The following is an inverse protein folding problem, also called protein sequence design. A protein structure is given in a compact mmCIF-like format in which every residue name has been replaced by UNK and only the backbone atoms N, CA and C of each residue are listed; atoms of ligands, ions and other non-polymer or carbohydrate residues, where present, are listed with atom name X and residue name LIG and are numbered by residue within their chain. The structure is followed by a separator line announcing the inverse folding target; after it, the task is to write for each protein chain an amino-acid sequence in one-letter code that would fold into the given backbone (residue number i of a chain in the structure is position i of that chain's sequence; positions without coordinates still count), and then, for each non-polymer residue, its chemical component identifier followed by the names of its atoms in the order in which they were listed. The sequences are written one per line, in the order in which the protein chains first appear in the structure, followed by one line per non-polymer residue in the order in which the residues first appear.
data_IF_807238393118
#
_entry.id   IF_807238393118
#
_cell.length_a   1.000
_cell.length_b   1.000
_cell.length_c   1.000
_cell.angle_alpha   90.00
_cell.angle_beta   90.00
_cell.angle_gamma   90.00
#
_symmetry.space_group_name_H-M   'P 1'
#
loop_
_entity.id
_entity.type
_entity.pdbx_description
1 polymer ?
#
# COMPACT_ATOMS: atom_id res chain seq x y z
N UNK A 1 -21.18 21.16 -3.67
CA UNK A 1 -20.16 21.14 -3.90
C UNK A 1 -19.14 22.14 -3.38
N UNK A 2 -19.29 23.55 -3.99
CA UNK A 2 -18.04 24.20 -3.21
C UNK A 2 -17.95 24.15 -1.69
N UNK A 3 -18.94 24.14 -0.99
CA UNK A 3 -18.35 23.74 0.72
C UNK A 3 -17.66 22.61 0.64
N UNK A 4 -17.59 21.52 -0.03
CA UNK A 4 -16.18 20.35 -0.04
C UNK A 4 -15.22 21.10 -0.49
N UNK A 5 -14.90 22.05 -1.38
CA UNK A 5 -13.53 22.05 -1.68
C UNK A 5 -13.35 22.96 -0.88
N UNK A 6 -13.56 23.98 -0.06
CA UNK A 6 -12.98 24.75 1.41
C UNK A 6 -12.83 23.40 2.20
N UNK A 7 -12.86 22.58 2.31
CA UNK A 7 -12.99 21.55 3.25
C UNK A 7 -11.21 20.37 3.30
N UNK A 8 -10.98 20.61 1.86
CA UNK A 8 -10.46 19.62 0.97
C UNK A 8 -8.96 20.83 1.10
N UNK A 9 -9.33 21.72 1.18
CA UNK A 9 -8.13 22.79 0.93
C UNK A 9 -7.45 23.09 2.84
N UNK A 10 -8.01 22.92 3.37
CA UNK A 10 -8.06 23.24 4.61
C UNK A 10 -7.22 22.10 5.60
N UNK A 11 -6.81 20.84 4.93
CA UNK A 11 -5.96 20.37 5.22
C UNK A 11 -4.79 20.50 5.49
N UNK A 12 -3.74 20.45 6.70
CA UNK A 12 -3.15 20.75 7.46
C UNK A 12 -1.28 20.19 6.78
N UNK A 13 -1.14 19.15 5.59
CA UNK A 13 -0.25 19.35 5.27
C UNK A 13 0.17 18.87 3.84
N UNK A 14 0.32 20.47 3.14
CA UNK A 14 1.20 19.83 1.94
C UNK A 14 2.78 19.83 2.56
N UNK A 15 3.18 19.10 1.11
CA UNK A 15 4.76 18.84 0.93
C UNK A 15 5.62 20.16 0.63
N UNK A 16 6.20 20.60 1.19
CA UNK A 16 7.23 21.94 1.54
C UNK A 16 8.28 21.98 0.04
N UNK A 17 8.25 20.62 -0.68
CA UNK A 17 9.49 20.63 -2.05
C UNK A 17 8.57 21.11 -3.15
N UNK A 18 9.33 22.04 -4.00
CA UNK A 18 8.78 22.47 -5.28
C UNK A 18 8.62 21.49 -6.22
N UNK A 19 7.39 21.16 -6.74
CA UNK A 19 6.73 20.45 -7.79
C UNK A 19 7.43 20.24 -9.32
N UNK A 20 6.64 19.54 -10.48
CA UNK A 20 6.91 19.72 -11.19
C UNK A 20 6.23 20.92 -12.20
N UNK A 21 5.05 21.41 -11.71
CA UNK A 21 4.36 22.76 -12.11
C UNK A 21 4.92 23.89 -11.64
N UNK A 22 6.33 23.65 -10.48
CA UNK A 22 7.28 24.86 -9.73
C UNK A 22 5.56 26.13 -9.30
N UNK A 23 4.69 25.64 -8.57
CA UNK A 23 3.55 25.97 -8.05
C UNK A 23 4.02 25.44 -6.44
N UNK A 24 4.46 26.23 -5.60
CA UNK A 24 4.57 25.97 -4.06
C UNK A 24 2.85 25.64 -3.70
N UNK A 25 2.70 24.69 -2.63
CA UNK A 25 1.26 24.26 -2.36
C UNK A 25 1.11 25.57 -1.75
N UNK A 26 1.92 25.95 -0.46
CA UNK A 26 1.34 27.28 0.03
C UNK A 26 0.74 28.32 -0.84
N UNK A 27 1.35 28.45 -2.19
CA UNK A 27 0.40 29.44 -2.64
C UNK A 27 -0.99 29.09 -3.35
N UNK A 28 -1.00 27.74 -3.90
CA UNK A 28 -2.19 27.31 -3.97
C UNK A 28 -3.12 27.42 -2.76
N UNK A 29 -2.86 27.23 -1.50
CA UNK A 29 -3.89 27.35 -0.63
C UNK A 29 -4.18 28.55 -0.60
N UNK A 30 -3.17 29.69 -0.42
CA UNK A 30 -3.25 31.06 -0.35
C UNK A 30 -4.36 31.79 -1.08
N UNK A 31 -4.35 31.28 -2.72
CA UNK A 31 -4.60 31.78 -3.88
C UNK A 31 -6.55 30.77 -3.98
N UNK A 32 -6.52 29.88 -2.86
CA UNK A 32 -7.67 29.29 -3.25
C UNK A 32 -9.00 29.84 -3.74
N UNK A 33 -9.28 31.38 -2.97
CA UNK A 33 -10.92 31.66 -3.42
C UNK A 33 -10.42 31.79 -4.55
N UNK A 34 -9.68 32.24 -5.37
CA UNK A 34 -10.01 33.16 -6.83
C UNK A 34 -9.44 31.83 -7.90
N UNK A 35 -8.58 30.75 -7.25
CA UNK A 35 -8.50 29.83 -8.04
C UNK A 35 -9.40 28.23 -7.96
N UNK A 36 -10.55 28.46 -7.09
CA UNK A 36 -11.34 27.26 -6.69
C UNK A 36 -12.64 26.90 -7.80
N UNK A 37 -12.92 28.13 -8.52
CA UNK A 37 -14.00 28.18 -9.59
C UNK A 37 -13.48 27.17 -11.13
N UNK A 38 -12.28 28.12 -11.55
CA UNK A 38 -11.47 27.48 -12.31
C UNK A 38 -11.09 25.88 -12.02
N UNK A 39 -10.32 25.35 -10.83
CA UNK A 39 -10.28 24.18 -10.69
C UNK A 39 -11.25 23.35 -10.70
N UNK A 40 -11.80 23.50 -10.10
CA UNK A 40 -13.35 22.69 -9.74
C UNK A 40 -14.01 22.62 -11.38
N UNK A 41 -13.71 23.34 -12.40
CA UNK A 41 -14.16 22.93 -13.55
C UNK A 41 -13.39 22.16 -14.49
N UNK A 42 -12.53 22.20 -14.43
CA UNK A 42 -11.17 21.76 -14.99
C UNK A 42 -11.49 20.17 -14.40
N UNK A 43 -11.94 20.21 -13.50
CA UNK A 43 -11.55 18.39 -12.15
C UNK A 43 -13.22 18.31 -12.58
N UNK A 44 -14.28 19.06 -12.68
CA UNK A 44 -15.55 18.20 -13.06
C UNK A 44 -15.45 18.16 -14.66
N UNK A 45 -14.69 18.29 -15.72
CA UNK A 45 -14.57 18.40 -17.24
C UNK A 45 -13.70 16.90 -16.82
N UNK A 46 -12.47 16.66 -16.36
CA UNK A 46 -12.10 15.50 -16.08
C UNK A 46 -12.97 14.16 -15.71
N UNK A 47 -13.98 14.40 -14.92
CA UNK A 47 -14.58 13.60 -14.68
C UNK A 47 -15.42 12.89 -15.52
N UNK A 48 -16.16 14.08 -15.96
CA UNK A 48 -17.22 14.22 -17.31
C UNK A 48 -16.48 13.31 -18.16
N UNK A 49 -15.57 13.47 -18.98
CA UNK A 49 -14.95 13.03 -19.92
C UNK A 49 -13.99 11.64 -20.15
N UNK A 50 -13.57 11.60 -18.65
CA UNK A 50 -12.69 10.21 -18.23
C UNK A 50 -12.00 10.43 -18.78
N UNK A 51 -10.86 12.11 -18.65
CA UNK A 51 -9.72 12.24 -18.79
C UNK A 51 -8.94 13.40 -18.20
N UNK A 52 -7.96 12.55 -17.41
CA UNK A 52 -7.06 12.88 -16.35
C UNK A 52 -6.21 13.71 -16.99
N UNK A 53 -5.79 15.35 -16.27
CA UNK A 53 -4.79 16.38 -17.23
C UNK A 53 -3.64 15.57 -17.30
N UNK A 54 -2.46 15.65 -18.02
CA UNK A 54 -1.47 15.34 -18.57
C UNK A 54 -0.75 15.81 -17.43
N UNK A 55 -0.58 17.28 -17.32
CA UNK A 55 0.27 17.63 -16.75
C UNK A 55 0.41 17.49 -15.00
N UNK A 56 -0.47 16.86 -14.74
CA UNK A 56 -1.09 16.33 -13.47
C UNK A 56 -0.55 15.08 -13.13
N UNK A 57 0.16 14.66 -14.18
CA UNK A 57 0.75 13.14 -14.18
C UNK A 57 2.21 13.02 -14.33
N UNK A 58 2.91 14.19 -13.72
CA UNK A 58 4.16 14.51 -14.42
C UNK A 58 4.41 14.39 -12.99
N UNK A 59 5.95 13.10 -12.33
CA UNK A 59 6.13 13.11 -11.11
C UNK A 59 7.74 12.75 -11.28
N UNK A 60 7.87 13.77 -9.96
CA UNK A 60 9.34 13.96 -9.54
C UNK A 60 9.70 13.08 -8.70
N UNK A 61 10.87 12.08 -8.72
CA UNK A 61 11.04 11.25 -7.90
C UNK A 61 12.71 11.97 -7.04
N UNK A 62 12.71 12.14 -5.68
CA UNK A 62 13.76 12.44 -5.14
C UNK A 62 14.27 10.89 -4.15
N UNK A 63 15.77 10.46 -4.23
CA UNK A 63 16.09 9.35 -3.65
C UNK A 63 16.08 9.82 -2.18
N UNK A 64 15.50 9.35 -1.44
CA UNK A 64 15.48 9.78 0.10
C UNK A 64 16.68 8.57 0.65
N UNK A 65 17.86 8.84 1.13
CA UNK A 65 18.44 7.82 1.76
C UNK A 65 17.83 6.71 3.08
N UNK A 66 17.57 5.58 3.40
CA UNK A 66 17.36 4.44 3.78
C UNK A 66 18.10 4.43 5.33
N UNK A 67 19.28 3.55 5.18
CA UNK A 67 20.23 3.31 5.98
C UNK A 67 21.37 2.21 5.38
N UNK A 68 22.40 2.16 5.70
CA UNK A 68 23.64 1.09 5.51
C UNK A 68 24.88 2.26 4.91
N UNK A 69 25.02 1.71 3.21
CA UNK A 69 26.07 2.22 2.42
C UNK A 69 24.94 3.01 1.44
N UNK A 70 25.44 4.13 1.70
CA UNK A 70 24.80 5.33 0.61
C UNK A 70 25.75 5.34 -0.73
N UNK A 71 26.43 4.27 -0.97
CA UNK A 71 27.04 3.81 -2.88
C UNK A 71 25.65 2.79 -2.87
N UNK A 72 25.06 2.17 -1.81
CA UNK A 72 24.29 1.10 -2.70
C UNK A 72 22.97 1.64 -3.00
N UNK A 73 22.65 1.30 -4.46
CA UNK A 73 21.36 1.64 -5.11
C UNK A 73 19.96 1.75 -4.09
N UNK A 74 20.27 0.00 -3.25
CA UNK A 74 19.19 -0.75 -3.30
C UNK A 74 18.39 0.21 -1.44
N UNK A 75 19.54 1.08 -0.84
CA UNK A 75 19.42 1.70 0.48
C UNK A 75 18.41 3.12 0.37
N UNK A 76 18.45 3.55 -0.96
CA UNK A 76 17.53 4.42 -1.47
C UNK A 76 15.85 3.96 -1.59
N UNK A 77 15.39 5.23 -1.12
CA UNK A 77 13.66 5.00 -1.34
C UNK A 77 13.49 5.89 -2.52
N UNK A 78 12.94 6.01 -3.41
CA UNK A 78 11.85 6.85 -4.41
C UNK A 78 10.54 7.49 -3.58
N UNK A 79 10.75 8.63 -3.37
CA UNK A 79 9.75 9.29 -2.91
C UNK A 79 9.06 10.63 -3.81
N UNK A 80 8.18 10.23 -4.43
CA UNK A 80 7.90 11.01 -5.75
C UNK A 80 6.88 12.20 -5.40
N UNK A 81 7.52 13.13 -5.67
CA UNK A 81 6.21 14.80 -5.69
C UNK A 81 5.57 14.93 -7.06
N UNK A 82 4.28 14.82 -6.87
CA UNK A 82 3.39 14.99 -7.92
C UNK A 82 2.91 16.74 -7.95
N UNK A 83 2.09 17.38 -9.06
CA UNK A 83 1.80 18.69 -8.56
C UNK A 83 0.65 19.01 -7.47
N UNK A 84 1.13 20.44 -6.86
CA UNK A 84 -0.09 20.55 -5.90
C UNK A 84 -1.35 20.11 -6.31
N UNK A 85 -1.70 20.56 -7.62
CA UNK A 85 -3.47 20.75 -8.08
C UNK A 85 -3.85 19.17 -8.16
N UNK A 86 -2.53 18.14 -8.94
CA UNK A 86 -2.59 16.61 -8.84
C UNK A 86 -3.04 16.16 -7.14
N UNK A 87 -2.70 16.45 -6.30
CA UNK A 87 -2.63 15.98 -4.50
C UNK A 87 -4.04 16.54 -4.42
N UNK A 88 -4.86 17.87 -5.13
CA UNK A 88 -6.52 18.37 -4.50
C UNK A 88 -7.39 17.42 -5.25
N UNK A 89 -6.46 17.42 -6.40
CA UNK A 89 -7.57 16.09 -7.56
C UNK A 89 -7.64 14.65 -6.69
N UNK A 90 -6.53 14.14 -6.16
CA UNK A 90 -6.77 13.01 -6.53
C UNK A 90 -7.16 12.85 -4.34
N UNK A 91 -7.33 13.90 -3.77
CA UNK A 91 -7.86 13.69 -2.28
C UNK A 91 -9.55 13.98 -2.63
N UNK A 92 -9.57 14.76 -4.14
CA UNK A 92 -11.08 14.55 -4.02
C UNK A 92 -11.96 13.16 -4.55
N UNK A 93 -11.16 12.85 -5.20
CA UNK A 93 -11.57 11.38 -6.11
C UNK A 93 -11.64 10.19 -4.79
N UNK A 94 -10.76 10.18 -4.23
CA UNK A 94 -9.99 9.68 -2.57
C UNK A 94 -11.57 9.64 -1.62
N UNK A 95 -11.57 10.79 -1.51
CA UNK A 95 -12.79 11.31 -0.52
C UNK A 95 -14.08 10.64 -1.02
N UNK A 96 -14.25 10.83 -2.15
CA UNK A 96 -15.91 10.23 -3.05
C UNK A 96 -15.70 8.75 -3.28
N UNK A 97 -14.51 8.13 -3.37
CA UNK A 97 -14.20 6.86 -3.29
C UNK A 97 -14.10 5.70 -1.76
N UNK A 98 -13.54 6.25 -0.87
CA UNK A 98 -13.06 5.85 0.47
C UNK A 98 -13.77 5.52 1.02
N UNK A 99 -15.72 6.07 1.10
CA UNK A 99 -16.35 5.33 1.71
C UNK A 99 -16.86 4.30 1.09
N UNK A 100 -16.99 3.69 -0.40
CA UNK A 100 -16.86 2.69 -1.31
C UNK A 100 -16.46 1.87 -1.07
N UNK A 101 -15.05 2.34 -1.06
CA UNK A 101 -14.37 0.81 -1.00
C UNK A 101 -13.80 0.43 0.55
N UNK A 102 -14.50 1.20 1.85
CA UNK A 102 -14.43 0.57 3.06
C UNK A 102 -14.79 -0.34 3.54
N UNK A 103 -16.14 -0.65 2.53
CA UNK A 103 -17.09 -1.61 3.16
C UNK A 103 -16.47 -3.17 2.10
N UNK A 104 -15.67 -3.01 1.28
CA UNK A 104 -15.70 -3.74 0.12
C UNK A 104 -13.88 -4.38 0.82
N UNK A 105 -13.01 -3.70 1.31
CA UNK A 105 -11.59 -3.90 2.02
C UNK A 105 -12.19 -4.91 3.31
N UNK A 106 -11.64 -6.09 3.47
CA UNK A 106 -11.31 -7.33 4.17
C UNK A 106 -10.96 -6.50 5.98
N UNK A 107 -11.74 -6.55 6.76
CA UNK A 107 -11.20 -6.21 7.52
C UNK A 107 -10.12 -6.44 8.56
N UNK A 108 -9.24 -7.15 7.44
CA UNK A 108 -7.70 -7.90 7.65
C UNK A 108 -6.69 -6.83 7.00
N UNK A 109 -7.32 -5.85 6.56
CA UNK A 109 -6.53 -5.17 5.89
C UNK A 109 -6.34 -3.55 6.51
N UNK A 110 -5.35 -3.46 6.91
CA UNK A 110 -5.78 -2.34 8.23
C UNK A 110 -4.56 -1.19 7.85
N UNK A 111 -3.65 -0.95 6.66
CA UNK A 111 -3.27 0.23 6.87
C UNK A 111 -3.94 1.35 5.70
N UNK A 112 -3.97 2.49 5.97
CA UNK A 112 -4.40 3.58 4.91
C UNK A 112 -6.00 3.59 5.20
N UNK A 113 -6.54 3.15 5.96
CA UNK A 113 -8.06 3.36 6.26
C UNK A 113 -8.33 4.14 7.81
N UNK A 114 -9.23 4.98 7.39
CA UNK A 114 -10.02 5.58 8.60
C UNK A 114 -10.26 4.55 10.31
N UNK A 115 -9.98 5.01 11.21
CA UNK A 115 -10.09 4.37 12.23
C UNK A 115 -9.15 3.11 12.24
N UNK A 116 -8.28 3.10 11.35
CA UNK A 116 -7.30 1.74 11.91
C UNK A 116 -5.74 2.64 11.73
N UNK A 117 -5.26 2.01 12.56
CA UNK A 117 -3.44 2.05 12.96
C UNK A 117 -2.51 1.07 13.26
N UNK A 118 -1.10 0.75 13.09
CA UNK A 118 -0.41 0.64 13.62
C UNK A 118 -0.52 -0.20 14.96
N UNK A 119 -0.76 0.64 16.13
CA UNK A 119 -1.58 0.29 17.25
C UNK A 119 -2.16 -0.61 17.07
N UNK A 120 -3.75 -0.03 16.68
CA UNK A 120 -4.98 -1.08 16.37
C UNK A 120 -4.80 -2.52 15.76
N UNK A 121 -3.92 -2.71 14.79
CA UNK A 121 -3.65 -3.41 14.62
C UNK A 121 -2.82 -4.88 15.08
N UNK A 122 -1.73 -4.09 15.71
CA UNK A 122 -0.58 -4.82 16.65
C UNK A 122 -1.64 -5.13 18.12
N UNK A 123 -2.61 -4.62 18.62
CA UNK A 123 -3.42 -4.82 19.64
C UNK A 123 -4.64 -6.47 19.69
N UNK A 124 -5.05 -6.15 18.37
CA UNK A 124 -5.63 -7.26 17.82
C UNK A 124 -4.77 -8.38 17.52
N UNK A 125 -3.37 -8.87 16.58
CA UNK A 125 -3.05 -9.67 16.56
C UNK A 125 -2.32 -10.15 17.87
N UNK A 126 -2.19 -9.29 18.85
CA UNK A 126 -1.05 -9.81 19.92
C UNK A 126 -2.26 -10.42 20.77
N UNK A 127 -3.43 -9.94 21.14
CA UNK A 127 -5.04 -10.19 21.60
C UNK A 127 -5.44 -11.75 21.12
N UNK A 128 -5.44 -11.55 19.39
CA UNK A 128 -5.59 -13.00 19.09
C UNK A 128 -4.59 -13.99 19.58
N UNK A 129 -3.20 -13.62 19.52
CA UNK A 129 -2.09 -14.86 19.77
C UNK A 129 -2.25 -15.16 21.07
N UNK A 130 -2.49 -14.00 21.96
CA UNK A 130 -3.01 -14.76 23.82
C UNK A 130 -3.83 -15.45 24.08
N UNK A 131 -4.94 -15.31 23.64
CA UNK A 131 -6.29 -16.14 23.02
C UNK A 131 -6.18 -17.35 23.06
N UNK A 132 -5.12 -17.85 21.43
CA UNK A 132 -4.74 -19.29 21.23
C UNK A 132 -3.83 -19.64 22.26
N UNK A 133 -3.04 -18.69 22.79
CA UNK A 133 -1.86 -19.50 24.13
C UNK A 133 -3.04 -19.46 25.11
N UNK A 134 -3.78 -19.08 25.73
CA UNK A 134 -4.87 -19.69 26.83
C UNK A 134 -5.37 -21.04 26.71
N UNK A 135 -5.87 -21.13 25.16
CA UNK A 135 -6.08 -22.51 25.06
C UNK A 135 -5.02 -23.69 24.67
N UNK A 136 -3.59 -23.07 24.90
CA UNK A 136 -2.97 -24.02 25.19
C UNK A 136 -2.43 -24.80 23.52
N UNK A 137 -2.68 -23.43 22.84
CA UNK A 137 -2.13 -23.44 21.07
C UNK A 137 -1.29 -23.25 21.03
N UNK A 138 -0.69 -23.36 19.97
CA UNK A 138 1.06 -23.19 19.53
C UNK A 138 0.43 -22.00 18.69
N UNK A 139 1.57 -20.99 18.69
CA UNK A 139 1.15 -19.61 17.89
C UNK A 139 2.04 -19.54 16.55
N UNK A 140 1.64 -19.82 15.20
CA UNK A 140 2.77 -19.35 14.30
C UNK A 140 2.51 -18.38 13.66
N UNK A 141 3.40 -17.42 13.51
CA UNK A 141 3.07 -15.71 12.81
C UNK A 141 4.58 -16.06 11.32
N UNK A 142 3.93 -16.00 9.80
CA UNK A 142 4.82 -15.53 8.93
C UNK A 142 5.09 -14.04 8.20
N UNK A 143 5.88 -13.27 8.64
CA UNK A 143 6.07 -12.15 7.96
C UNK A 143 6.53 -12.41 6.76
N UNK A 144 5.79 -11.82 5.50
CA UNK A 144 5.91 -11.65 4.11
C UNK A 144 6.72 -10.46 4.03
N UNK A 145 7.40 -10.52 2.97
CA UNK A 145 8.66 -9.44 2.49
C UNK A 145 8.61 -9.02 0.95
N UNK A 146 7.79 -7.99 0.73
CA UNK A 146 7.69 -7.42 -0.69
C UNK A 146 8.89 -6.66 -1.36
N UNK A 147 9.46 -7.11 -2.33
CA UNK A 147 10.20 -6.29 -3.19
C UNK A 147 9.88 -4.79 -3.71
N UNK A 148 9.74 -3.85 -3.56
CA UNK A 148 9.18 -2.94 -4.28
C UNK A 148 7.84 -2.79 -4.21
N UNK A 149 6.93 -2.80 -3.53
CA UNK A 149 5.75 -3.74 -3.56
C UNK A 149 4.92 -2.74 -4.19
N UNK A 150 4.97 -1.35 -4.24
CA UNK A 150 4.42 -0.32 -4.52
C UNK A 150 4.54 -0.15 -6.18
N UNK A 151 5.62 -0.26 -6.70
CA UNK A 151 6.88 0.14 -7.80
C UNK A 151 6.14 -1.58 -8.86
N UNK A 152 5.86 -2.34 -7.98
CA UNK A 152 5.75 -3.40 -8.72
C UNK A 152 4.09 -3.61 -9.57
N UNK A 153 3.17 -2.86 -8.77
CA UNK A 153 1.51 -3.39 -9.27
C UNK A 153 1.34 -3.00 -11.04
N UNK A 154 0.90 -3.73 -11.23
CA UNK A 154 0.77 -3.81 -12.96
C UNK A 154 -0.51 -2.44 -13.62
N UNK A 155 -0.38 -1.92 -13.96
CA UNK A 155 -1.63 -1.17 -14.02
C UNK A 155 -3.08 -1.93 -14.84
N UNK A 156 -2.82 -2.62 -15.78
CA UNK A 156 -3.55 -3.35 -16.33
C UNK A 156 -4.37 -4.63 -15.49
N UNK A 157 -3.75 -4.85 -14.43
CA UNK A 157 -4.48 -5.76 -13.64
C UNK A 157 -5.19 -4.77 -12.21
N UNK A 158 -4.21 -3.85 -11.80
CA UNK A 158 -4.87 -3.03 -10.70
C UNK A 158 -6.27 -2.50 -11.42
N UNK A 159 -6.54 -2.17 -12.72
CA UNK A 159 -7.71 -1.86 -12.96
C UNK A 159 -8.80 -2.69 -13.30
N UNK A 160 -8.41 -4.05 -13.62
CA UNK A 160 -9.20 -5.61 -13.97
C UNK A 160 -9.78 -5.35 -12.37
N UNK A 161 -9.04 -5.33 -11.56
CA UNK A 161 -9.29 -5.68 -10.34
C UNK A 161 -10.35 -4.71 -9.31
N UNK A 162 -10.08 -3.54 -9.66
CA UNK A 162 -10.73 -2.03 -9.29
C UNK A 162 -12.41 -2.45 -10.16
N UNK A 163 -12.59 -3.07 -11.06
CA UNK A 163 -13.90 -3.12 -11.67
C UNK A 163 -14.73 -4.46 -11.61
N UNK A 164 -13.67 -5.22 -11.06
CA UNK A 164 -13.83 -6.89 -10.28
C UNK A 164 -14.51 -6.08 -9.03
N UNK A 165 -13.86 -5.33 -8.14
CA UNK A 165 -14.83 -4.53 -6.84
C UNK A 165 -15.78 -3.52 -7.37
N UNK A 166 -16.28 -3.38 -8.46
CA UNK A 166 -17.49 -2.62 -9.22
C UNK A 166 -17.44 -1.12 -9.15
N UNK A 167 -16.46 -1.01 -9.00
CA UNK A 167 -15.94 0.52 -9.79
C UNK A 167 -16.67 0.70 -10.85
N UNK A 168 -17.38 1.58 -11.17
CA UNK A 168 -18.20 1.97 -12.12
C UNK A 168 -17.09 2.52 -13.74
N UNK A 169 -17.96 2.27 -14.73
CA UNK A 169 -17.32 2.37 -16.22
C UNK A 169 -16.84 3.51 -16.11
N UNK A 170 -17.15 4.69 -16.10
CA UNK A 170 -16.66 5.98 -15.92
C UNK A 170 -15.74 6.42 -15.08
N UNK A 171 -15.58 5.70 -14.00
CA UNK A 171 -14.95 6.47 -13.03
C UNK A 171 -13.17 5.25 -13.13
N UNK A 172 -13.74 3.78 -13.79
CA UNK A 172 -12.79 2.94 -14.47
C UNK A 172 -11.97 3.63 -15.72
N UNK A 173 -12.84 4.23 -16.35
CA UNK A 173 -12.12 5.30 -17.37
C UNK A 173 -11.07 6.30 -16.93
N UNK A 174 -11.69 7.36 -15.94
CA UNK A 174 -10.72 7.86 -15.37
C UNK A 174 -9.49 7.87 -14.52
N UNK A 175 -9.50 6.47 -13.87
CA UNK A 175 -8.49 5.87 -13.07
C UNK A 175 -7.49 4.87 -14.05
N UNK A 176 -8.03 4.51 -15.13
CA UNK A 176 -7.23 4.19 -16.55
C UNK A 176 -6.22 5.10 -16.97
N UNK A 177 -7.06 6.33 -17.05
CA UNK A 177 -6.35 7.01 -17.94
C UNK A 177 -5.25 8.44 -16.89
N UNK A 178 -5.98 8.23 -15.59
CA UNK A 178 -4.71 8.61 -14.74
C UNK A 178 -3.47 7.69 -14.39
N UNK A 179 -3.49 6.20 -14.41
CA UNK A 179 -2.63 5.71 -14.62
C UNK A 179 -2.26 5.45 -15.97
N UNK A 180 -2.24 5.66 -16.91
CA UNK A 180 -1.45 5.80 -18.41
C UNK A 180 -0.83 7.53 -18.92
N UNK A 181 0.30 7.70 -19.47
CA UNK A 181 0.73 7.89 -19.61
C UNK A 181 1.82 9.12 -19.03
N UNK A 182 1.97 8.55 -17.78
CA UNK A 182 2.72 8.69 -16.79
C UNK A 182 3.89 9.17 -16.86
N UNK A 183 4.84 10.29 -16.43
CA UNK A 183 6.02 10.08 -16.94
C UNK A 183 6.85 10.68 -15.15
N UNK A 184 7.86 10.21 -14.89
CA UNK A 184 8.62 10.48 -13.57
C UNK A 184 9.91 10.99 -14.00
N UNK A 185 11.06 11.85 -13.36
CA UNK A 185 12.11 12.24 -13.73
C UNK A 185 12.69 12.04 -12.39
N UNK A 186 14.27 12.00 -11.93
CA UNK A 186 14.67 11.82 -10.97
C UNK A 186 15.41 13.13 -10.47
N UNK A 187 15.65 13.79 -9.53
CA UNK A 187 16.07 15.14 -8.78
C UNK A 187 16.96 14.98 -8.04
N UNK A 188 18.40 15.17 -8.21
CA UNK A 188 19.09 15.38 -7.11
C UNK A 188 19.34 16.50 -6.69
N UNK A 189 20.07 17.11 -5.36
CA UNK A 189 20.47 18.68 -5.61
C UNK A 189 19.15 19.34 -6.64
N UNK A 190 20.32 20.14 -7.61
CA UNK A 190 19.40 21.01 -8.73
C UNK A 190 19.14 20.29 -9.87
N UNK A 191 19.39 19.08 -9.50
CA UNK A 191 20.02 18.29 -10.99
C UNK A 191 19.01 17.83 -11.59
N UNK A 192 18.47 17.41 -12.85
CA UNK A 192 17.09 16.79 -13.22
C UNK A 192 17.53 15.70 -14.44
N UNK A 193 17.66 14.01 -14.39
CA UNK A 193 17.41 13.71 -15.02
C UNK A 193 16.56 13.70 -16.45
N UNK A 194 16.60 12.95 -17.16
CA UNK A 194 15.21 12.90 -18.10
C UNK A 194 13.94 12.52 -17.73
N UNK A 195 12.60 12.65 -18.42
CA UNK A 195 11.74 12.32 -18.30
C UNK A 195 11.71 10.76 -18.76
N UNK A 196 11.15 9.85 -17.73
CA UNK A 196 10.68 8.45 -18.57
C UNK A 196 9.18 7.94 -18.31
N UNK A 197 8.84 7.05 -18.80
CA UNK A 197 7.35 6.95 -18.68
C UNK A 197 7.41 5.44 -17.67
N UNK A 198 6.77 5.96 -16.93
CA UNK A 198 6.12 4.83 -15.67
C UNK A 198 4.60 3.34 -16.52
N UNK A 199 5.26 2.30 -16.64
CA UNK A 199 4.53 1.56 -17.04
C UNK A 199 3.93 0.89 -15.69
N UNK A 200 4.39 0.50 -14.98
CA UNK A 200 3.96 -0.28 -13.61
C UNK A 200 3.80 0.68 -11.96
N UNK A 201 3.36 0.37 -11.05
CA UNK A 201 3.02 0.94 -9.30
C UNK A 201 2.20 1.92 -9.64
N UNK A 202 2.04 2.45 -8.17
CA UNK A 202 1.81 3.36 -7.97
C UNK A 202 2.41 4.39 -7.12
N UNK A 203 2.39 5.69 -7.74
CA UNK A 203 3.81 6.35 -6.98
C UNK A 203 3.54 6.70 -5.56
N UNK A 204 5.04 6.65 -5.03
CA UNK A 204 4.90 6.39 -3.63
C UNK A 204 4.98 8.43 -3.62
N UNK A 205 4.02 8.38 -2.52
CA UNK A 205 3.47 10.33 -2.82
C UNK A 205 2.23 10.58 -3.10
N UNK A 206 1.41 9.68 -3.22
CA UNK A 206 0.08 10.34 -4.09
C UNK A 206 -1.22 9.64 -2.85
N UNK A 207 -1.71 10.44 -2.97
CA UNK A 207 -2.70 10.32 -1.99
C UNK A 207 -3.89 9.11 -2.58
N UNK A 208 -3.69 8.98 -3.75
CA UNK A 208 -4.87 7.35 -4.43
C UNK A 208 -4.05 6.13 -4.00
N UNK A 209 -2.85 6.37 -4.38
CA UNK A 209 -1.63 4.98 -4.55
C UNK A 209 -1.95 3.92 -3.17
N UNK A 210 -1.80 4.21 -1.93
CA UNK A 210 -2.00 3.57 -0.63
C UNK A 210 -3.26 2.72 -0.83
N UNK A 211 -4.45 3.79 -1.42
CA UNK A 211 -6.09 3.02 -1.76
C UNK A 211 -5.78 2.04 -2.77
N UNK A 212 -5.25 2.34 -3.86
CA UNK A 212 -5.26 1.17 -4.90
C UNK A 212 -4.13 0.19 -4.79
N UNK A 213 -3.17 0.42 -3.36
CA UNK A 213 -1.73 -0.37 -3.36
C UNK A 213 -3.24 -1.88 -2.54
N UNK A 214 -4.14 -1.35 -1.29
CA UNK A 214 -4.67 -1.85 -0.64
C UNK A 214 -5.60 -2.79 -1.51
N UNK A 215 -6.67 -2.39 -2.41
CA UNK A 215 -7.74 -2.81 -2.91
C UNK A 215 -6.99 -3.81 -3.89
N UNK A 216 -5.54 -3.74 -4.42
CA UNK A 216 -4.40 -4.63 -5.41
C UNK A 216 -4.26 -5.81 -4.33
N UNK A 217 -4.52 -5.37 -3.07
CA UNK A 217 -4.03 -6.76 -2.00
C UNK A 217 -4.95 -7.54 -1.24
N UNK A 218 -6.10 -6.69 -1.65
CA UNK A 218 -7.24 -7.55 -1.03
C UNK A 218 -8.13 -8.96 -1.15
N UNK A 219 -7.49 -9.24 -2.64
CA UNK A 219 -8.23 -10.72 -3.41
C UNK A 219 -7.27 -11.44 -2.54
N UNK A 220 -6.20 -11.56 -2.30
CA UNK A 220 -4.76 -11.71 -1.23
C UNK A 220 -5.97 -12.94 -0.47
N UNK A 221 -6.30 -12.38 0.41
CA UNK A 221 -7.32 -12.65 1.70
C UNK A 221 -8.26 -13.77 1.04
N UNK A 222 -8.66 -13.97 0.41
CA UNK A 222 -9.54 -14.76 -0.22
C UNK A 222 -9.10 -16.04 -0.74
N UNK A 223 -7.59 -15.81 -1.10
CA UNK A 223 -6.94 -17.07 -1.66
C UNK A 223 -6.25 -17.64 -0.07
N UNK A 224 -6.25 -17.28 0.93
CA UNK A 224 -6.23 -18.08 2.43
C UNK A 224 -6.98 -18.45 3.21
N UNK A 225 -7.11 -19.91 2.84
CA UNK A 225 -8.12 -20.41 3.48
C UNK A 225 -7.81 -21.50 4.64
N UNK A 226 -6.94 -21.41 5.34
CA UNK A 226 -6.45 -22.26 6.28
C UNK A 226 -5.23 -21.39 7.33
N UNK A 227 -5.20 -20.15 7.20
CA UNK A 227 -4.45 -19.78 7.86
C UNK A 227 -4.97 -17.96 7.36
N UNK A 228 -4.96 -17.22 8.76
CA UNK A 228 -5.80 -15.41 8.53
C UNK A 228 -4.14 -14.64 8.24
N UNK A 229 -5.22 -14.01 7.50
CA UNK A 229 -3.84 -13.14 6.50
C UNK A 229 -4.23 -11.62 6.90
N UNK A 230 -2.85 -10.89 7.84
CA UNK A 230 -2.85 -9.88 8.03
C UNK A 230 -2.73 -9.00 6.97
N UNK A 231 -2.85 -7.83 7.33
CA UNK A 231 -2.01 -6.95 5.93
C UNK A 231 -1.88 -5.55 6.31
N UNK A 232 -1.03 -4.59 6.45
CA UNK A 232 -0.10 -3.42 6.65
C UNK A 232 0.44 -3.04 5.65
N UNK A 233 -0.27 -2.20 5.08
CA UNK A 233 0.59 -1.75 3.99
C UNK A 233 1.23 -2.86 3.15
N UNK A 234 2.83 -2.94 3.15
CA UNK A 234 3.10 -3.92 1.86
C UNK A 234 3.50 -4.62 2.91
N UNK A 235 3.25 -5.22 4.31
CA UNK A 235 3.69 -6.13 5.49
C UNK A 235 2.54 -6.37 5.55
N UNK A 236 2.59 -8.31 4.85
CA UNK A 236 1.98 -9.31 5.00
C UNK A 236 2.22 -10.57 6.13
N UNK A 237 1.22 -10.56 6.55
CA UNK A 237 1.40 -11.44 7.87
C UNK A 237 0.28 -12.64 7.84
N UNK A 238 0.67 -13.88 7.40
CA UNK A 238 0.19 -14.86 7.31
C UNK A 238 0.05 -15.56 9.22
N UNK A 239 -0.94 -16.11 9.71
CA UNK A 239 -0.57 -17.01 11.34
C UNK A 239 -2.12 -17.74 11.36
N UNK A 240 -1.77 -18.64 12.11
CA UNK A 240 -2.49 -19.57 12.35
C UNK A 240 -2.22 -20.42 13.92
N UNK A 241 -3.16 -21.17 14.48
CA UNK A 241 -2.68 -21.91 15.50
C UNK A 241 -3.07 -23.19 15.65
N UNK A 242 -2.34 -24.24 16.44
CA UNK A 242 -3.06 -25.35 16.42
C UNK A 242 -2.52 -26.05 18.16
N UNK A 243 -2.91 -26.91 18.43
CA UNK A 243 -2.50 -28.03 19.49
C UNK A 243 -1.44 -28.90 18.78
N UNK A 244 -1.86 -29.42 17.90
CA UNK A 244 -0.92 -29.95 17.13
C UNK A 244 0.63 -28.99 16.05
N UNK A 245 1.00 -29.49 16.51
CA UNK A 245 2.66 -28.31 15.66
C UNK A 245 2.96 -29.25 14.46
N UNK A 246 2.10 -30.45 14.17
CA UNK A 246 2.68 -30.87 12.42
C UNK A 246 1.84 -30.54 12.34
N UNK A 247 0.69 -30.57 12.13
CA UNK A 247 -0.22 -29.89 11.48
C UNK A 247 -0.59 -28.50 11.04
N UNK A 248 -0.13 -27.90 12.53
CA UNK A 248 0.32 -25.94 11.99
C UNK A 248 1.36 -25.77 11.25
N UNK A 249 2.69 -26.50 11.11
CA UNK A 249 3.40 -26.20 10.12
C UNK A 249 3.06 -26.54 8.90
N UNK A 250 2.20 -27.65 8.43
CA UNK A 250 1.77 -27.97 7.13
C UNK A 250 0.77 -26.78 6.51
N UNK A 251 -0.12 -26.53 7.43
CA UNK A 251 -1.12 -25.67 7.32
C UNK A 251 -0.29 -23.95 6.77
N UNK A 252 0.50 -23.59 7.63
CA UNK A 252 0.77 -22.15 7.27
C UNK A 252 2.47 -22.42 5.68
N UNK A 253 3.00 -23.46 5.76
CA UNK A 253 3.80 -23.30 4.91
C UNK A 253 3.07 -23.72 3.63
N UNK A 254 1.85 -24.35 3.60
CA UNK A 254 1.18 -24.48 2.49
C UNK A 254 0.25 -23.13 2.24
N UNK A 255 -0.34 -22.69 2.79
CA UNK A 255 -0.62 -20.95 2.67
C UNK A 255 0.30 -19.95 2.39
N UNK A 256 1.67 -20.20 2.99
CA UNK A 256 2.87 -19.11 2.43
C UNK A 256 3.20 -19.29 0.49
N UNK A 257 3.24 -20.81 0.13
CA UNK A 257 3.43 -21.08 -1.24
C UNK A 257 2.09 -20.61 -1.58
N UNK A 258 1.02 -20.73 -1.04
CA UNK A 258 -0.34 -20.18 -2.32
C UNK A 258 0.52 -18.52 -2.14
N UNK A 259 0.29 -17.88 -1.04
CA UNK A 259 0.75 -16.36 -0.92
C UNK A 259 1.96 -16.17 -2.02
N UNK A 260 3.04 -17.20 -1.80
CA UNK A 260 4.14 -16.97 -2.68
C UNK A 260 3.85 -16.75 -4.18
N UNK A 261 2.75 -17.79 -4.97
CA UNK A 261 2.52 -17.95 -6.14
C UNK A 261 1.38 -16.94 -6.53
N UNK A 262 0.35 -16.10 -5.73
CA UNK A 262 -0.76 -14.81 -6.06
C UNK A 262 0.36 -13.92 -6.24
N UNK A 263 1.70 -14.18 -5.24
CA UNK A 263 2.42 -12.39 -5.68
C UNK A 263 3.31 -12.76 -7.24
N UNK A 264 3.63 -13.43 -7.31
CA UNK A 264 4.49 -14.06 -8.69
C UNK A 264 2.94 -13.83 -10.03
N UNK A 265 2.21 -14.45 -9.92
CA UNK A 265 1.24 -14.39 -10.59
C UNK A 265 0.32 -12.89 -11.00
N UNK A 266 0.07 -12.11 -9.82
CA UNK A 266 -0.05 -10.75 -9.38
C UNK A 266 0.91 -9.63 -10.30
N UNK A 267 2.25 -10.19 -10.34
CA UNK A 267 3.30 -9.24 -11.07
C UNK A 267 4.01 -8.50 -9.64
N UNK A 268 3.87 -9.20 -8.02
CA UNK A 268 4.53 -8.35 -7.40
C UNK A 268 5.96 -9.59 -6.94
N UNK A 269 6.81 -8.68 -6.43
CA UNK A 269 8.10 -9.44 -6.12
C UNK A 269 8.06 -9.56 -4.72
N UNK A 270 8.48 -11.37 -4.42
CA UNK A 270 8.20 -11.53 -3.11
C UNK A 270 9.33 -11.96 -2.47
N UNK A 271 10.09 -11.88 -1.70
CA UNK A 271 11.13 -12.52 -1.10
C UNK A 271 11.50 -12.70 -0.10
N UNK A 272 11.15 -14.06 -0.31
CA UNK A 272 11.34 -15.31 0.35
C UNK A 272 12.38 -15.54 1.46
N UNK A 273 13.50 -15.40 0.80
CA UNK A 273 15.11 -14.99 1.59
C UNK A 273 15.30 -14.36 2.74
N UNK A 274 13.98 -13.21 2.69
CA UNK A 274 13.62 -12.26 3.60
C UNK A 274 12.22 -12.14 4.46
N UNK A 275 11.69 -13.35 4.27
CA UNK A 275 10.46 -13.83 5.47
C UNK A 275 11.03 -14.11 6.58
N UNK A 276 10.39 -13.96 8.00
CA UNK A 276 10.77 -14.08 8.98
C UNK A 276 9.65 -14.49 10.01
N UNK A 277 9.63 -15.89 10.27
CA UNK A 277 8.85 -16.59 11.00
C UNK A 277 8.89 -16.45 12.64
N UNK A 278 7.73 -16.53 13.37
CA UNK A 278 7.83 -16.05 14.63
C UNK A 278 7.25 -17.27 15.41
N UNK A 279 7.38 -18.22 16.27
CA UNK A 279 6.74 -19.18 16.79
C UNK A 279 6.31 -18.74 18.44
N UNK A 280 4.94 -18.73 19.10
CA UNK A 280 4.74 -18.72 19.90
C UNK A 280 4.04 -20.00 20.87
N UNK A 281 4.22 -20.41 22.20
CA UNK A 281 3.81 -21.42 22.83
C UNK A 281 4.57 -22.17 23.48
N UNK A 282 4.52 -23.07 24.22
CA UNK A 282 5.68 -23.73 24.82
C UNK A 282 5.21 -24.98 23.19
N UNK A 283 6.41 -25.62 23.33
CA UNK A 283 6.93 -26.64 22.35
C UNK A 283 8.27 -26.75 22.37
N UNK A 284 8.75 -28.09 22.07
CA UNK A 284 9.92 -29.21 21.71
C UNK A 284 10.24 -29.14 20.34
N UNK A 285 9.03 -29.04 19.42
CA UNK A 285 8.61 -29.80 17.88
C UNK A 285 9.52 -28.47 17.79
N UNK A 286 10.69 -28.93 16.55
CA UNK A 286 11.55 -28.00 15.57
C UNK A 286 10.42 -27.97 13.94
N UNK A 287 10.07 -26.49 14.28
CA UNK A 287 9.83 -26.27 13.17
C UNK A 287 10.48 -25.83 12.25
N UNK A 288 10.24 -26.07 10.60
CA UNK A 288 10.49 -25.75 9.64
C UNK A 288 10.19 -24.94 8.37
N UNK A 289 10.04 -23.38 8.17
CA UNK A 289 9.49 -22.85 7.57
C UNK A 289 10.50 -22.47 6.34
N UNK A 290 9.82 -22.25 5.21
CA UNK A 290 10.51 -21.91 3.93
C UNK A 290 10.65 -20.19 4.31
N UNK A 291 11.61 -20.00 5.57
CA UNK A 291 11.70 -18.76 5.80
C UNK A 291 13.78 -18.80 6.14
N UNK A 292 13.81 -17.27 5.94
CA UNK A 292 15.25 -17.38 6.39
C UNK A 292 16.06 -17.78 8.02
N UNK A 293 14.29 -16.68 8.65
CA UNK A 293 14.82 -16.67 10.10
C UNK A 293 13.66 -17.29 10.53
N UNK A 294 14.37 -17.85 11.52
CA UNK A 294 12.52 -17.98 12.59
C UNK A 294 13.23 -17.71 13.98
N UNK A 295 12.62 -16.88 14.57
CA UNK A 295 12.31 -16.35 16.22
C UNK A 295 11.38 -16.92 16.85
N UNK A 296 11.96 -17.85 17.63
CA UNK A 296 11.50 -18.27 18.95
C UNK A 296 11.24 -17.82 20.08
N UNK A 297 10.59 -16.96 20.39
CA UNK A 297 9.30 -16.14 21.52
C UNK A 297 9.87 -16.78 23.18
N UNK A 298 9.27 -17.99 22.98
CA UNK A 298 9.27 -18.67 24.24
C UNK A 298 9.27 -20.14 24.49
N UNK A 299 10.24 -20.36 23.28
CA UNK A 299 11.29 -21.58 23.97
C UNK A 299 12.46 -21.98 24.98
N UNK A 300 11.94 -22.30 26.28
CA UNK A 300 12.47 -22.32 27.65
C UNK A 300 12.41 -21.47 28.01
N UNK A 301 11.59 -21.72 29.84
CA UNK A 301 11.98 -21.45 30.93
C UNK A 301 12.30 -22.04 31.53
N UNK A 302 13.73 -22.89 31.14
CA UNK A 302 14.88 -23.57 31.98
C UNK A 302 15.16 -22.50 33.34
N UNK A 303 14.37 -23.39 34.81
CA UNK A 303 15.26 -23.26 35.91
C UNK A 303 16.74 -23.64 35.90
#
# INVERSE_FOLDING_TARGET
MEKSWMRILAFRRFSTTMNSSRIPPRLVKESANAIAGPIAAIMNHSIRTGQYPSRWKLGQATPLFKKDDELSKSNYRPVTVLPALNNVFERMLSAQMGDFYQNILSEYVSAYRRHHSCDTSLLRLTEDWRRSLDNKEIVVVISMDLSKAFDTVPHALLLAKLKAYDLHESSSALIGDYLTGRVQRVKIGDTYSDWMSVKRGVPQGSVLGPMFFNMFLNDLIFHMKSVKLNTYADDCQLRTSDVDPVALEQRINHDVQIANKWFEDNGMKANPAKHQGMVLGKTDYPFFFSTTRCLELFGKISR
#
